data_IF_792436053371
#
_entry.id   IF_792436053371
#
_cell.length_a   1.000
_cell.length_b   1.000
_cell.length_c   1.000
_cell.angle_alpha   90.00
_cell.angle_beta   90.00
_cell.angle_gamma   90.00
#
_symmetry.space_group_name_H-M   'P 1'
#
loop_
_entity.id
_entity.type
_entity.pdbx_description
1 polymer ?
#
# COMPACT_ATOMS: atom_id res chain seq x y z
N UNK A 1 -14.99 48.37 24.65
CA UNK A 1 -13.89 47.44 23.98
C UNK A 1 -13.43 46.35 24.81
N UNK A 2 -14.14 46.12 26.72
CA UNK A 2 -13.44 45.11 27.34
C UNK A 2 -14.06 43.41 27.02
N UNK A 3 -16.06 43.47 26.61
CA UNK A 3 -16.57 42.85 26.42
C UNK A 3 -15.79 41.80 24.84
N UNK A 4 -15.33 42.31 23.81
CA UNK A 4 -14.89 41.29 23.14
C UNK A 4 -13.53 40.36 23.65
N UNK A 5 -12.71 41.24 24.40
CA UNK A 5 -11.74 40.38 25.01
C UNK A 5 -11.85 39.28 25.44
N UNK A 6 -12.93 39.53 26.11
CA UNK A 6 -13.70 38.06 26.77
C UNK A 6 -14.44 37.37 26.80
N UNK A 7 -14.81 37.82 25.40
CA UNK A 7 -15.44 36.60 24.03
C UNK A 7 -13.96 35.86 23.30
N UNK A 8 -12.90 36.55 23.52
CA UNK A 8 -11.88 35.66 22.33
C UNK A 8 -11.45 34.67 23.89
N UNK A 9 -11.22 35.20 24.72
CA UNK A 9 -10.39 34.26 26.36
C UNK A 9 -11.22 33.42 26.29
N UNK A 10 -12.74 33.18 25.92
CA UNK A 10 -13.65 32.23 26.00
C UNK A 10 -13.59 31.00 25.18
N UNK A 11 -13.40 31.66 23.73
CA UNK A 11 -12.85 30.87 22.45
C UNK A 11 -12.02 30.14 22.57
N UNK A 12 -10.54 30.34 23.50
CA UNK A 12 -9.36 30.49 23.24
C UNK A 12 -9.19 29.24 24.48
N UNK A 13 -10.74 29.13 25.53
CA UNK A 13 -10.55 28.02 26.35
C UNK A 13 -11.60 27.25 25.81
N UNK A 14 -11.94 26.65 24.64
CA UNK A 14 -12.99 25.77 24.15
C UNK A 14 -11.92 24.81 23.90
N UNK A 15 -10.78 25.22 23.41
CA UNK A 15 -9.98 24.29 22.86
C UNK A 15 -9.16 23.38 24.31
N UNK A 16 -9.49 23.47 25.39
CA UNK A 16 -9.54 22.35 26.57
C UNK A 16 -10.16 20.78 25.85
N UNK A 17 -8.79 20.18 25.27
CA UNK A 17 -8.45 18.82 25.59
C UNK A 17 -9.87 17.88 25.80
N UNK A 18 -10.48 17.80 24.97
CA UNK A 18 -11.72 16.68 24.72
C UNK A 18 -10.46 15.28 24.15
N UNK A 19 -10.40 15.00 25.14
CA UNK A 19 -10.02 13.52 25.16
C UNK A 19 -10.82 12.78 24.05
N UNK A 20 -10.37 12.13 23.31
CA UNK A 20 -11.05 11.27 21.92
C UNK A 20 -11.86 10.65 22.68
N UNK A 21 -12.53 10.09 22.33
CA UNK A 21 -13.42 9.08 23.00
C UNK A 21 -12.96 7.43 22.84
N UNK A 22 -11.49 7.33 21.60
CA UNK A 22 -11.12 6.14 21.47
C UNK A 22 -9.77 6.21 22.93
N UNK A 23 -9.23 7.25 23.11
CA UNK A 23 -8.19 7.57 24.36
C UNK A 23 -8.80 7.09 25.05
N UNK A 24 -10.44 7.90 25.87
CA UNK A 24 -11.30 7.58 27.11
C UNK A 24 -11.01 5.65 27.22
N UNK A 25 -11.86 5.12 26.09
CA UNK A 25 -11.68 3.75 25.95
C UNK A 25 -10.31 2.97 26.29
N UNK A 26 -9.48 3.15 25.72
CA UNK A 26 -8.26 2.54 25.56
C UNK A 26 -7.65 2.57 27.20
N UNK A 27 -7.86 4.01 27.20
CA UNK A 27 -7.14 3.67 29.02
C UNK A 27 -8.08 3.26 29.94
N UNK A 28 -9.62 2.59 29.66
CA UNK A 28 -10.70 2.44 30.06
C UNK A 28 -10.46 0.66 30.14
N UNK A 29 -9.93 -0.39 28.71
CA UNK A 29 -9.47 -1.02 28.42
C UNK A 29 -8.30 -1.73 29.27
N UNK A 30 -7.24 -1.08 29.18
CA UNK A 30 -6.74 -1.29 30.17
C UNK A 30 -6.40 -1.66 31.85
N UNK A 31 -7.27 -0.19 32.21
CA UNK A 31 -7.30 -0.62 33.64
C UNK A 31 -8.28 -2.22 34.10
N UNK A 32 -9.23 -2.07 33.10
CA UNK A 32 -9.87 -3.44 33.35
C UNK A 32 -8.84 -4.81 33.04
N UNK A 33 -8.41 -4.74 31.87
CA UNK A 33 -7.12 -5.01 31.96
C UNK A 33 -6.70 -5.76 33.39
N UNK A 34 -5.84 -4.62 33.73
CA UNK A 34 -5.34 -4.97 35.24
C UNK A 34 -5.50 -5.22 36.55
N UNK A 35 -6.63 -5.08 36.22
CA UNK A 35 -7.78 -5.86 37.35
C UNK A 35 -8.36 -6.97 37.11
N UNK A 36 -8.06 -7.66 35.75
CA UNK A 36 -8.16 -9.14 35.27
C UNK A 36 -9.63 -9.44 34.77
N UNK A 37 -10.51 -8.10 34.55
CA UNK A 37 -11.18 -8.15 33.76
C UNK A 37 -11.54 -8.29 32.60
N UNK A 38 -10.99 -9.09 31.92
CA UNK A 38 -10.33 -9.39 30.57
C UNK A 38 -11.90 -9.37 29.44
N UNK A 39 -12.92 -10.17 29.72
CA UNK A 39 -13.70 -10.10 28.75
C UNK A 39 -14.41 -8.30 28.45
N UNK A 40 -14.96 -7.59 29.65
CA UNK A 40 -14.98 -6.17 29.71
C UNK A 40 -14.15 -5.26 29.21
N UNK A 41 -12.62 -5.69 29.49
CA UNK A 41 -11.53 -4.89 28.75
C UNK A 41 -11.46 -5.47 27.31
N UNK A 42 -11.85 -6.11 26.57
CA UNK A 42 -12.11 -6.84 25.33
C UNK A 42 -12.87 -5.79 24.30
N UNK A 43 -14.14 -5.63 25.30
CA UNK A 43 -15.39 -5.10 24.57
C UNK A 43 -14.93 -3.64 24.52
N UNK A 44 -13.76 -3.41 25.18
CA UNK A 44 -14.01 -1.66 25.59
C UNK A 44 -12.67 -1.23 24.05
N UNK A 45 -11.44 -2.09 23.85
CA UNK A 45 -11.06 -2.11 22.43
C UNK A 45 -11.70 -2.21 21.45
N UNK A 46 -12.59 -3.37 21.56
CA UNK A 46 -13.71 -3.44 20.28
C UNK A 46 -13.89 -2.34 20.06
N UNK A 47 -15.20 -1.91 20.77
CA UNK A 47 -15.66 -0.04 20.40
C UNK A 47 -14.86 1.31 20.53
N UNK A 48 -13.92 1.09 20.85
CA UNK A 48 -12.45 2.24 20.58
C UNK A 48 -11.92 1.85 18.97
N UNK A 49 -11.74 0.51 18.56
CA UNK A 49 -11.64 -0.09 17.03
C UNK A 49 -12.60 0.44 16.63
N UNK A 50 -14.08 -0.24 17.05
CA UNK A 50 -15.03 0.48 15.58
C UNK A 50 -15.06 2.05 15.74
N UNK A 51 -14.63 3.00 16.69
CA UNK A 51 -15.05 3.74 16.72
C UNK A 51 -14.07 4.57 15.26
N UNK A 52 -13.20 3.95 15.44
CA UNK A 52 -11.63 4.35 14.36
C UNK A 52 -12.81 3.62 12.82
N UNK A 53 -12.95 2.74 12.71
CA UNK A 53 -13.36 2.04 11.74
C UNK A 53 -14.86 2.33 10.83
N UNK A 54 -15.43 2.91 11.85
CA UNK A 54 -16.71 3.58 11.16
C UNK A 54 -16.04 5.14 10.89
N UNK A 55 -15.18 5.26 10.53
CA UNK A 55 -14.97 6.95 10.90
C UNK A 55 -14.98 8.33 11.65
N UNK A 56 -15.39 7.94 12.57
CA UNK A 56 -16.26 8.69 14.07
C UNK A 56 -15.17 9.34 14.46
N UNK A 57 -13.76 8.66 14.53
CA UNK A 57 -12.43 8.98 15.29
C UNK A 57 -11.32 8.65 14.71
N UNK A 58 -10.45 9.80 14.71
CA UNK A 58 -8.66 9.27 13.94
C UNK A 58 -7.86 9.73 15.00
N UNK A 59 -7.51 8.74 15.98
CA UNK A 59 -6.03 8.22 16.65
C UNK A 59 -5.10 8.74 15.57
N UNK A 60 -3.97 9.34 16.81
CA UNK A 60 -2.62 9.13 15.76
C UNK A 60 -2.04 7.72 15.87
N UNK A 61 -1.00 7.30 15.32
CA UNK A 61 -0.85 6.28 14.34
C UNK A 61 -0.34 5.04 15.59
N UNK A 62 0.50 5.58 16.66
CA UNK A 62 1.51 5.10 17.81
C UNK A 62 -0.01 4.24 19.06
N UNK A 63 -0.72 5.11 19.09
CA UNK A 63 -2.04 5.04 19.58
C UNK A 63 -2.94 3.67 19.10
N UNK A 64 -3.12 3.98 17.80
CA UNK A 64 -4.00 2.89 17.03
C UNK A 64 -3.20 1.61 17.09
N UNK A 65 -2.09 1.50 16.27
CA UNK A 65 -1.18 0.69 16.50
C UNK A 65 -1.37 0.02 17.87
N UNK A 66 -1.26 0.07 19.09
CA UNK A 66 -0.79 -0.40 20.42
C UNK A 66 -2.19 -0.88 20.96
N UNK A 67 -3.35 -0.07 20.80
CA UNK A 67 -4.59 -0.61 20.73
C UNK A 67 -4.98 -2.07 19.79
N UNK A 68 -4.41 -2.10 18.54
CA UNK A 68 -4.68 -3.56 17.92
C UNK A 68 -3.60 -4.12 18.57
N UNK A 69 -2.80 -3.88 18.81
CA UNK A 69 -2.12 -5.28 19.27
C UNK A 69 -2.55 -5.98 20.59
N UNK A 70 -2.88 -4.45 21.74
CA UNK A 70 -2.90 -5.07 22.71
C UNK A 70 -4.22 -6.04 23.16
N UNK A 71 -5.37 -5.24 21.55
CA UNK A 71 -6.39 -6.01 21.75
C UNK A 71 -6.69 -7.66 20.53
N UNK A 72 -5.26 -7.40 20.36
CA UNK A 72 -5.31 -8.68 19.53
C UNK A 72 -4.98 -9.91 20.43
N UNK A 73 -4.00 -9.12 21.60
CA UNK A 73 -3.07 -10.22 22.29
C UNK A 73 -4.13 -10.76 23.38
N UNK A 74 -5.04 -9.41 23.72
CA UNK A 74 -5.89 -9.89 24.87
C UNK A 74 -6.74 -10.94 24.62
N UNK A 75 -7.47 -10.87 23.32
CA UNK A 75 -8.17 -11.93 22.83
C UNK A 75 -7.49 -13.08 22.55
N UNK A 76 -6.56 -13.29 21.83
CA UNK A 76 -5.88 -14.40 22.09
C UNK A 76 -5.81 -15.41 23.39
N UNK A 77 -5.30 -14.20 24.48
CA UNK A 77 -4.99 -15.35 25.76
C UNK A 77 -6.77 -15.80 26.19
N UNK A 78 -7.67 -15.49 25.61
CA UNK A 78 -8.94 -15.47 25.91
C UNK A 78 -9.92 -16.60 24.89
N UNK A 79 -8.92 -17.29 24.22
CA UNK A 79 -9.43 -18.14 23.22
C UNK A 79 -10.07 -19.27 23.25
N UNK A 80 -10.15 -19.83 24.42
CA UNK A 80 -10.83 -20.82 25.30
C UNK A 80 -11.75 -20.40 26.26
N UNK A 81 -11.69 -19.42 26.64
CA UNK A 81 -12.55 -18.77 27.48
C UNK A 81 -14.19 -17.97 26.65
N UNK A 82 -13.44 -17.60 25.65
CA UNK A 82 -14.88 -16.32 24.93
C UNK A 82 -14.75 -17.30 22.98
N UNK A 83 -15.80 -17.31 23.00
CA UNK A 83 -16.08 -17.80 21.88
C UNK A 83 -15.95 -17.53 20.76
N UNK A 84 -15.87 -15.84 20.28
CA UNK A 84 -15.61 -15.21 19.34
C UNK A 84 -13.82 -14.34 19.43
N UNK A 85 -13.75 -14.69 20.64
CA UNK A 85 -11.82 -14.35 20.92
C UNK A 85 -11.18 -14.82 19.75
N UNK A 86 -10.87 -16.02 19.25
CA UNK A 86 -10.47 -16.42 18.38
C UNK A 86 -10.39 -15.85 17.22
N UNK A 87 -11.45 -15.06 16.54
CA UNK A 87 -11.83 -14.35 15.66
C UNK A 87 -11.45 -13.18 15.76
N UNK A 88 -11.81 -12.39 17.09
CA UNK A 88 -11.54 -11.31 17.51
C UNK A 88 -9.86 -11.02 17.59
N UNK A 89 -8.70 -11.71 18.07
CA UNK A 89 -7.78 -12.32 18.13
C UNK A 89 -6.80 -12.12 16.86
N UNK A 90 -7.39 -12.87 15.46
CA UNK A 90 -6.86 -12.99 13.77
C UNK A 90 -7.19 -11.14 13.54
N UNK A 91 -9.01 -10.82 14.01
CA UNK A 91 -9.34 -9.62 13.13
C UNK A 91 -8.25 -8.77 13.47
N UNK A 92 -8.11 -8.40 14.88
CA UNK A 92 -7.25 -7.32 15.23
C UNK A 92 -5.51 -7.42 15.47
N UNK A 93 -5.24 -8.74 15.37
CA UNK A 93 -3.40 -9.02 14.80
C UNK A 93 -3.82 -8.36 12.84
N UNK A 94 -4.32 -9.04 12.20
CA UNK A 94 -4.68 -8.60 11.14
C UNK A 94 -4.71 -7.33 10.46
N UNK A 95 -5.29 -6.13 11.45
CA UNK A 95 -5.37 -4.97 11.42
C UNK A 95 -4.24 -4.14 11.78
N UNK A 96 -3.65 -5.17 12.91
CA UNK A 96 -2.25 -4.35 13.13
C UNK A 96 -1.00 -4.35 12.36
N UNK A 97 -0.96 -5.78 11.57
CA UNK A 97 0.30 -6.19 11.07
C UNK A 97 -0.24 -6.09 9.20
N UNK A 98 -1.31 -5.55 8.93
CA UNK A 98 -1.31 -6.38 7.74
C UNK A 98 -1.78 -7.37 8.01
N UNK A 99 -2.19 -8.62 6.34
CA UNK A 99 -2.41 -10.00 6.96
C UNK A 99 -1.02 -10.02 7.07
N UNK A 100 -0.54 -10.69 7.81
CA UNK A 100 0.16 -12.27 7.65
C UNK A 100 -0.24 -13.48 7.37
N UNK A 101 0.07 -13.51 6.00
CA UNK A 101 -0.20 -14.69 5.34
C UNK A 101 -0.83 -15.11 3.78
N UNK A 102 -1.22 -13.76 3.45
CA UNK A 102 -1.68 -13.73 1.89
C UNK A 102 -0.79 -13.30 1.06
N UNK A 103 0.11 -14.49 0.31
CA UNK A 103 0.77 -14.57 -0.81
C UNK A 103 0.28 -14.23 -1.93
N UNK A 104 1.48 -13.46 -2.94
CA UNK A 104 0.98 -12.83 -3.92
C UNK A 104 0.05 -13.62 -4.87
N UNK A 105 0.66 -15.46 -5.03
CA UNK A 105 -0.38 -16.45 -5.55
C UNK A 105 -1.32 -16.53 -4.94
N UNK A 106 -1.88 -16.30 -3.77
CA UNK A 106 -3.62 -17.08 -2.89
C UNK A 106 -4.19 -15.40 -3.67
N UNK A 107 -3.28 -14.13 -3.14
CA UNK A 107 -3.78 -12.47 -3.71
C UNK A 107 -4.93 -12.93 -4.87
N UNK A 108 -3.94 -13.74 -6.23
CA UNK A 108 -4.07 -13.65 -7.62
C UNK A 108 -5.87 -14.22 -7.90
N UNK A 109 -5.18 -15.65 -7.05
CA UNK A 109 -6.16 -16.46 -7.32
C UNK A 109 -7.34 -16.10 -6.19
N UNK A 110 -7.30 -15.37 -5.77
CA UNK A 110 -8.47 -14.77 -5.29
C UNK A 110 -9.30 -13.61 -5.95
N UNK A 111 -8.19 -13.09 -6.40
CA UNK A 111 -9.13 -11.94 -7.62
C UNK A 111 -9.72 -12.52 -8.53
N UNK A 112 -9.13 -13.40 -9.30
CA UNK A 112 -9.87 -14.54 -10.23
C UNK A 112 -11.10 -14.59 -10.01
N UNK A 113 -10.93 -15.35 -8.86
CA UNK A 113 -12.58 -16.36 -8.33
C UNK A 113 -13.49 -14.55 -8.30
N UNK A 114 -13.07 -13.22 -8.00
CA UNK A 114 -13.67 -12.38 -7.67
C UNK A 114 -14.35 -12.04 -9.18
N UNK A 115 -13.74 -12.38 -10.16
CA UNK A 115 -13.78 -11.88 -11.83
C UNK A 115 -13.15 -10.54 -12.03
N UNK A 116 -12.15 -10.62 -11.73
CA UNK A 116 -11.28 -9.39 -12.02
C UNK A 116 -10.07 -10.82 -12.99
N UNK A 117 -10.32 -10.09 -14.14
CA UNK A 117 -9.97 -10.55 -15.52
C UNK A 117 -8.24 -10.59 -15.81
N UNK A 118 -7.87 -9.20 -15.51
CA UNK A 118 -7.12 -9.01 -16.06
C UNK A 118 -5.95 -8.35 -15.09
N UNK A 119 -5.01 -8.77 -14.82
CA UNK A 119 -3.79 -8.11 -13.51
C UNK A 119 -2.29 -7.96 -14.24
N UNK A 120 -1.71 -7.02 -13.68
CA UNK A 120 -0.38 -6.63 -14.17
C UNK A 120 0.53 -6.92 -12.55
N UNK A 121 1.13 -7.36 -12.60
CA UNK A 121 2.50 -7.33 -11.31
C UNK A 121 3.85 -6.19 -11.88
N UNK A 122 4.29 -5.20 -11.26
CA UNK A 122 5.22 -4.98 -11.23
C UNK A 122 6.55 -5.01 -10.48
N UNK A 123 7.69 -5.57 -10.83
CA UNK A 123 8.43 -5.58 -9.99
C UNK A 123 9.43 -4.75 -9.98
N UNK A 124 9.74 -4.28 -8.67
CA UNK A 124 10.57 -3.50 -8.65
C UNK A 124 12.05 -4.03 -7.85
N UNK A 125 13.07 -4.06 -8.36
CA UNK A 125 14.23 -4.94 -8.07
C UNK A 125 15.31 -3.42 -7.44
N UNK A 126 15.25 -3.17 -6.06
CA UNK A 126 15.68 -2.17 -4.93
C UNK A 126 17.38 -2.83 -5.18
N UNK A 127 18.09 -2.20 -5.47
CA UNK A 127 19.64 -2.11 -5.36
C UNK A 127 20.21 -1.38 -4.48
N UNK A 128 19.43 -1.31 -3.05
CA UNK A 128 19.84 -0.60 -2.29
C UNK A 128 19.18 -1.60 -0.87
N UNK A 129 20.75 -2.24 -0.31
CA UNK A 129 20.58 -3.41 0.84
C UNK A 129 19.32 -2.97 1.76
N UNK A 130 18.48 -3.78 2.10
CA UNK A 130 17.55 -3.82 3.26
C UNK A 130 17.85 -4.05 4.22
N UNK A 131 17.28 -2.77 5.54
CA UNK A 131 17.68 -3.14 6.87
C UNK A 131 16.94 -4.01 7.03
N UNK A 132 17.37 -4.85 8.14
CA UNK A 132 17.04 -5.83 8.92
C UNK A 132 16.51 -5.57 9.88
N UNK A 133 14.96 -5.76 9.90
CA UNK A 133 14.12 -5.44 11.35
C UNK A 133 13.57 -6.89 11.22
N UNK A 134 13.90 -8.10 11.81
CA UNK A 134 12.85 -9.13 12.40
C UNK A 134 13.47 -10.48 11.52
N UNK A 135 14.52 -10.75 10.90
CA UNK A 135 14.96 -11.52 10.58
C UNK A 135 14.84 -11.80 8.60
N UNK A 136 13.97 -10.84 8.22
CA UNK A 136 13.66 -11.30 6.73
C UNK A 136 13.94 -10.19 5.99
N UNK A 137 14.75 -10.07 5.15
CA UNK A 137 15.13 -9.47 4.04
C UNK A 137 14.47 -8.95 2.74
N UNK A 138 13.69 -8.58 2.41
CA UNK A 138 13.19 -8.13 1.15
C UNK A 138 13.94 -7.80 0.17
N UNK A 139 14.04 -8.97 -0.81
CA UNK A 139 15.01 -8.99 -1.81
C UNK A 139 14.61 -8.42 -3.11
N UNK A 140 13.09 -8.59 -2.99
CA UNK A 140 12.06 -8.15 -3.99
C UNK A 140 10.59 -7.44 -3.50
N UNK A 141 10.69 -6.42 -4.61
CA UNK A 141 9.30 -5.81 -4.09
C UNK A 141 8.22 -6.04 -5.05
N UNK A 142 7.25 -6.59 -5.27
CA UNK A 142 6.49 -6.73 -6.06
C UNK A 142 4.59 -5.83 -5.35
N UNK A 143 4.37 -5.55 -6.74
CA UNK A 143 3.01 -4.46 -6.86
C UNK A 143 2.17 -5.25 -7.80
N UNK A 144 0.82 -5.70 -7.30
CA UNK A 144 -0.05 -6.10 -7.99
C UNK A 144 -1.04 -5.04 -8.03
N UNK A 145 -1.76 -4.71 -9.33
CA UNK A 145 -2.13 -3.86 -9.89
C UNK A 145 -3.12 -4.40 -10.09
N UNK A 146 -5.20 -3.93 -10.49
CA UNK A 146 -6.16 -4.25 -10.96
C UNK A 146 -7.19 -3.18 -11.06
N UNK A 147 -7.32 -3.64 -12.18
CA UNK A 147 -8.50 -2.66 -12.70
C UNK A 147 -10.05 -3.15 -12.33
N UNK A 148 -11.00 -2.64 -11.48
CA UNK A 148 -12.32 -2.93 -11.38
C UNK A 148 -13.27 -2.20 -11.40
N UNK A 149 -14.06 -1.62 -12.12
CA UNK A 149 -15.39 -1.06 -11.90
C UNK A 149 -14.99 0.59 -11.64
N UNK A 150 -14.25 0.83 -12.94
CA UNK A 150 -13.47 1.80 -13.31
C UNK A 150 -12.27 2.53 -12.20
N UNK A 151 -11.81 1.93 -11.25
CA UNK A 151 -10.93 1.98 -10.12
C UNK A 151 -9.60 1.72 -10.51
N UNK A 152 -8.25 1.41 -10.45
CA UNK A 152 -7.31 1.08 -9.46
C UNK A 152 -6.90 0.85 -8.73
N UNK A 153 -6.53 -0.45 -8.08
CA UNK A 153 -6.49 -1.12 -6.85
C UNK A 153 -4.75 -1.63 -7.17
N UNK A 154 -4.12 -0.91 -6.24
CA UNK A 154 -2.56 -1.12 -5.80
C UNK A 154 -2.11 -1.64 -4.86
N UNK A 155 -1.70 -3.37 -4.87
CA UNK A 155 -1.01 -3.79 -3.52
C UNK A 155 0.15 -4.32 -3.23
N UNK A 156 0.94 -3.88 -2.27
CA UNK A 156 2.66 -4.21 -2.66
C UNK A 156 2.70 -5.64 -1.71
N UNK A 157 3.28 -6.50 -2.31
CA UNK A 157 3.95 -7.63 -1.79
C UNK A 157 5.48 -7.53 -1.89
N UNK A 158 6.19 -7.80 -0.29
CA UNK A 158 7.41 -8.27 -0.50
C UNK A 158 7.70 -9.65 -0.01
N UNK A 159 8.67 -9.93 -0.25
CA UNK A 159 9.09 -11.80 0.45
C UNK A 159 8.70 -11.54 1.93
N UNK A 160 8.15 -10.96 2.75
CA UNK A 160 8.25 -10.70 4.19
C UNK A 160 6.92 -10.40 4.73
N UNK A 161 6.28 -10.06 4.16
CA UNK A 161 4.86 -8.86 4.24
C UNK A 161 4.17 -8.63 3.22
N UNK A 162 3.17 -8.41 3.53
CA UNK A 162 2.01 -8.62 2.53
C UNK A 162 0.74 -7.14 2.81
N UNK A 163 0.59 -5.89 2.00
CA UNK A 163 0.33 -4.76 2.44
C UNK A 163 -0.96 -5.01 2.13
N UNK A 164 -1.84 -3.64 2.43
CA UNK A 164 -3.07 -3.47 2.07
C UNK A 164 -3.59 -3.03 0.40
N UNK A 165 -4.44 -3.57 0.25
CA UNK A 165 -4.60 -2.64 -1.19
C UNK A 165 -4.92 -1.45 -1.28
N UNK A 166 -4.82 -0.70 -1.98
CA UNK A 166 -4.89 0.89 -2.03
C UNK A 166 -6.17 1.18 -3.33
N UNK A 167 -6.74 1.97 -3.46
CA UNK A 167 -7.97 2.32 -4.25
C UNK A 167 -6.95 3.80 -4.93
N UNK A 168 -6.93 3.69 -5.76
CA UNK A 168 -6.45 5.10 -6.69
C UNK A 168 -8.10 5.50 -7.16
N UNK A 169 -8.64 6.33 -7.30
CA UNK A 169 -9.59 6.71 -7.53
C UNK A 169 -10.02 7.72 -8.94
N UNK A 170 -8.42 7.96 -9.24
CA UNK A 170 -8.21 9.15 -10.34
C UNK A 170 -6.73 8.19 -10.87
N UNK A 171 -6.77 7.36 -11.58
CA UNK A 171 -5.68 6.69 -12.04
C UNK A 171 -6.40 6.30 -13.72
N UNK A 172 -5.42 6.77 -14.68
CA UNK A 172 -5.52 6.93 -16.07
C UNK A 172 -5.49 5.80 -16.35
N UNK A 173 -4.51 4.64 -15.31
CA UNK A 173 -4.41 3.11 -15.94
C UNK A 173 -5.91 2.23 -16.05
N UNK A 174 -6.90 2.52 -15.24
CA UNK A 174 -8.49 2.21 -15.08
C UNK A 174 -8.93 2.65 -16.28
N UNK A 175 -8.42 3.77 -16.96
CA UNK A 175 -9.06 4.03 -18.37
C UNK A 175 -8.58 3.48 -19.24
N UNK A 176 -7.06 3.57 -19.46
CA UNK A 176 -6.44 3.27 -20.69
C UNK A 176 -6.28 1.75 -20.53
N UNK A 177 -5.73 0.82 -19.51
CA UNK A 177 -5.36 -0.64 -19.66
C UNK A 177 -6.92 -1.46 -20.77
N UNK A 178 -7.90 -1.45 -19.89
CA UNK A 178 -9.08 -2.29 -20.81
C UNK A 178 -9.28 -2.18 -21.98
N UNK A 179 -8.91 -0.70 -22.55
CA UNK A 179 -9.09 -0.63 -24.20
C UNK A 179 -8.02 -0.76 -25.05
N UNK A 180 -6.85 -0.86 -24.08
CA UNK A 180 -5.19 -1.25 -24.94
C UNK A 180 -4.21 -2.72 -24.19
N UNK A 181 -4.89 -3.54 -23.45
CA UNK A 181 -3.94 -4.72 -22.95
C UNK A 181 -3.51 -5.16 -24.41
N UNK A 182 -4.35 -5.85 -25.21
CA UNK A 182 -4.29 -6.80 -26.27
C UNK A 182 -2.77 -5.92 -27.13
N UNK A 183 -3.02 -4.66 -27.48
CA UNK A 183 -1.54 -3.65 -27.97
C UNK A 183 -0.39 -3.58 -27.15
N UNK A 184 -0.69 -3.82 -25.41
CA UNK A 184 0.66 -3.26 -24.58
C UNK A 184 1.14 -4.63 -24.59
N UNK A 185 0.69 -5.65 -24.07
CA UNK A 185 1.06 -7.32 -24.40
C UNK A 185 2.22 -7.63 -25.88
N UNK A 186 1.95 -6.67 -26.88
CA UNK A 186 2.86 -7.55 -27.85
C UNK A 186 3.65 -6.83 -28.20
N UNK A 187 4.21 -5.47 -27.71
CA UNK A 187 4.95 -4.74 -27.60
C UNK A 187 6.20 -5.03 -26.91
N UNK A 188 7.28 -4.55 -27.17
CA UNK A 188 8.75 -4.24 -26.47
C UNK A 188 9.37 -2.87 -26.72
N UNK A 189 10.19 -2.65 -25.50
CA UNK A 189 10.87 -1.90 -25.89
C UNK A 189 12.31 -2.07 -26.34
N UNK A 190 12.58 -1.03 -27.31
CA UNK A 190 13.53 -0.80 -27.95
C UNK A 190 15.11 -0.27 -26.67
N UNK A 191 15.96 -1.10 -26.41
CA UNK A 191 17.18 -0.62 -25.78
C UNK A 191 17.99 0.17 -26.58
N UNK A 192 18.44 0.96 -26.47
CA UNK A 192 19.41 1.69 -26.93
C UNK A 192 20.74 2.74 -26.52
N UNK A 193 20.54 1.62 -25.04
CA UNK A 193 21.71 1.72 -24.22
C UNK A 193 22.08 0.60 -23.00
N UNK A 194 23.29 0.18 -22.77
CA UNK A 194 23.17 -0.73 -21.83
C UNK A 194 23.72 -0.28 -20.61
N UNK A 195 23.41 0.11 -19.36
CA UNK A 195 24.05 0.67 -18.59
C UNK A 195 24.04 -0.76 -17.25
N UNK A 196 25.13 -1.27 -16.55
CA UNK A 196 25.31 -2.50 -15.49
C UNK A 196 24.55 -1.94 -14.76
N UNK A 197 24.39 -0.23 -14.12
CA UNK A 197 24.27 -0.34 -12.97
C UNK A 197 22.47 0.61 -12.53
N UNK A 198 21.88 0.72 -14.40
CA UNK A 198 20.54 1.02 -14.32
C UNK A 198 19.25 -0.06 -13.82
N UNK A 199 18.60 0.94 -12.90
CA UNK A 199 16.94 0.31 -12.53
C UNK A 199 16.51 -1.17 -13.30
N UNK A 200 16.26 -1.96 -13.05
CA UNK A 200 15.72 -3.01 -14.03
C UNK A 200 14.32 -3.27 -13.65
N UNK A 201 13.53 -3.52 -14.14
CA UNK A 201 12.01 -3.59 -13.92
C UNK A 201 11.29 -4.72 -14.70
N UNK A 202 10.73 -5.36 -14.31
CA UNK A 202 9.30 -6.20 -14.96
C UNK A 202 7.85 -5.36 -14.77
N UNK A 203 7.53 -6.18 -15.33
CA UNK A 203 5.92 -6.34 -15.82
C UNK A 203 5.49 -7.38 -16.30
N UNK A 204 4.47 -8.03 -15.49
CA UNK A 204 3.91 -9.48 -15.37
C UNK A 204 2.50 -9.55 -15.77
N UNK A 205 1.95 -9.82 -16.88
CA UNK A 205 0.53 -9.79 -17.32
C UNK A 205 -0.05 -10.66 -17.27
N UNK A 206 -1.25 -10.70 -16.43
CA UNK A 206 -1.96 -12.44 -16.06
C UNK A 206 -3.49 -12.33 -16.35
N UNK A 207 -3.27 -12.89 -17.46
CA UNK A 207 -4.90 -13.31 -17.80
C UNK A 207 -5.98 -14.13 -16.94
N UNK A 208 -6.92 -14.44 -17.66
CA UNK A 208 -8.49 -15.04 -17.22
C UNK A 208 -7.92 -16.37 -16.48
N UNK A 209 -6.62 -17.30 -17.64
CA UNK A 209 -6.46 -18.26 -17.62
C UNK A 209 -5.22 -18.70 -17.46
N UNK A 210 -4.83 -17.10 -16.70
CA UNK A 210 -3.13 -17.57 -16.05
C UNK A 210 -2.60 -17.58 -16.75
N UNK A 211 -1.93 -17.34 -18.47
CA UNK A 211 -0.76 -16.90 -18.97
C UNK A 211 -0.54 -16.20 -18.64
N UNK A 212 0.92 -16.05 -17.86
CA UNK A 212 1.56 -14.51 -17.77
C UNK A 212 2.37 -14.18 -19.25
N UNK A 213 2.48 -13.14 -19.42
CA UNK A 213 3.04 -12.71 -20.62
C UNK A 213 3.97 -11.81 -19.64
N UNK A 214 5.35 -11.76 -19.63
CA UNK A 214 6.19 -11.10 -19.10
C UNK A 214 7.14 -10.46 -20.32
N UNK A 215 7.38 -8.71 -19.44
CA UNK A 215 8.05 -7.74 -20.50
C UNK A 215 8.83 -7.12 -19.36
N UNK A 216 10.63 -7.10 -19.83
CA UNK A 216 11.37 -6.74 -19.03
C UNK A 216 11.69 -5.39 -19.50
N UNK A 217 12.24 -4.46 -19.15
CA UNK A 217 12.64 -3.20 -19.16
C UNK A 217 13.77 -2.23 -17.89
N UNK A 218 14.46 -1.64 -18.43
CA UNK A 218 15.14 -1.04 -17.83
C UNK A 218 14.66 0.69 -17.86
N UNK A 219 15.22 1.20 -16.72
CA UNK A 219 15.28 2.54 -16.40
C UNK A 219 15.46 3.47 -17.38
N UNK A 220 16.59 3.57 -18.12
CA UNK A 220 16.74 4.39 -19.00
C UNK A 220 16.11 3.85 -20.30
N UNK A 221 15.66 3.37 -20.72
CA UNK A 221 14.68 2.92 -22.26
C UNK A 221 13.26 3.82 -22.12
N UNK A 222 13.32 4.43 -20.85
CA UNK A 222 11.99 5.15 -20.58
C UNK A 222 12.72 6.69 -20.02
N UNK A 223 13.61 7.21 -19.62
CA UNK A 223 14.25 8.14 -19.29
C UNK A 223 14.94 8.60 -20.50
N UNK A 224 14.89 10.23 -20.88
CA UNK A 224 15.45 10.84 -21.86
C UNK A 224 16.54 10.97 -21.91
N UNK A 225 17.36 10.64 -22.80
CA UNK A 225 18.93 10.60 -22.67
C UNK A 225 19.41 11.89 -22.56
N UNK A 226 20.42 12.26 -22.17
CA UNK A 226 21.24 13.44 -21.61
C UNK A 226 22.64 13.39 -22.73
N UNK A 227 23.38 14.53 -22.74
CA UNK A 227 24.59 14.14 -23.45
C UNK A 227 26.15 14.01 -22.96
N UNK A 228 25.70 13.55 -21.33
CA UNK A 228 26.77 12.75 -20.50
C UNK A 228 25.68 11.75 -19.24
N UNK A 229 25.68 10.42 -19.55
CA UNK A 229 25.37 9.45 -17.99
C UNK A 229 25.99 9.12 -17.83
N UNK A 230 26.87 9.73 -16.40
CA UNK A 230 27.65 8.89 -15.64
C UNK A 230 29.53 8.91 -15.88
N UNK A 231 29.66 10.31 -16.88
CA UNK A 231 30.63 10.39 -17.64
C UNK A 231 31.24 9.67 -18.69
N UNK A 232 29.97 8.82 -19.39
CA UNK A 232 29.96 8.27 -20.97
C UNK A 232 29.62 9.07 -21.43
N UNK A 233 30.28 9.68 -22.72
CA UNK A 233 29.64 10.63 -23.48
C UNK A 233 28.80 9.31 -24.33
N UNK A 234 27.43 9.97 -25.11
CA UNK A 234 26.55 9.38 -25.56
C UNK A 234 27.30 9.38 -27.45
N UNK A 235 27.72 8.69 -28.02
CA UNK A 235 28.13 8.47 -29.41
C UNK A 235 27.32 8.77 -30.05
N UNK A 236 25.85 8.56 -29.84
CA UNK A 236 25.09 8.21 -30.92
C UNK A 236 23.68 8.94 -30.21
N UNK A 237 23.81 9.85 -29.72
CA UNK A 237 22.27 10.89 -28.96
C UNK A 237 21.60 10.75 -29.71
N UNK A 238 21.79 11.37 -30.74
CA UNK A 238 19.94 11.16 -31.78
C UNK A 238 19.45 9.80 -32.06
N UNK A 239 20.06 9.03 -32.31
CA UNK A 239 19.34 7.56 -32.30
C UNK A 239 18.89 6.85 -30.81
N UNK A 240 19.13 7.48 -29.67
CA UNK A 240 18.89 7.23 -28.62
C UNK A 240 17.22 8.07 -28.42
N UNK A 241 17.66 9.12 -28.76
CA UNK A 241 16.42 10.26 -28.68
C UNK A 241 15.10 9.64 -29.48
N UNK A 242 15.62 9.21 -30.84
CA UNK A 242 14.61 8.65 -31.56
C UNK A 242 13.94 7.02 -30.75
N UNK A 243 15.01 6.49 -30.54
CA UNK A 243 14.35 5.50 -30.04
C UNK A 243 13.47 5.34 -28.39
N UNK A 244 14.00 6.25 -27.21
CA UNK A 244 13.26 7.24 -26.33
C UNK A 244 12.08 7.19 -27.14
N UNK A 245 11.67 8.38 -27.82
CA UNK A 245 10.15 9.32 -28.54
C UNK A 245 9.81 8.05 -28.94
N UNK A 246 10.30 6.62 -29.28
CA UNK A 246 9.33 5.71 -29.58
C UNK A 246 9.01 4.69 -28.77
N UNK A 247 10.13 4.56 -27.75
CA UNK A 247 9.33 3.49 -26.48
C UNK A 247 8.09 4.75 -25.88
N UNK A 248 8.59 6.28 -25.60
CA UNK A 248 7.20 6.71 -24.92
C UNK A 248 6.13 7.14 -25.62
N UNK A 249 6.10 6.71 -26.61
CA UNK A 249 4.72 7.06 -27.68
C UNK A 249 4.03 6.34 -27.92
N UNK A 250 4.95 4.58 -27.56
CA UNK A 250 4.00 3.34 -27.72
C UNK A 250 2.74 3.26 -26.33
N UNK A 251 2.20 1.79 -26.52
CA UNK A 251 1.23 2.00 -25.53
C UNK A 251 1.66 1.23 -24.44
N UNK A 252 2.91 0.71 -24.42
CA UNK A 252 3.66 0.00 -23.68
C UNK A 252 4.63 0.72 -22.66
N UNK A 253 4.61 2.05 -23.21
CA UNK A 253 5.36 3.01 -22.86
C UNK A 253 4.52 4.22 -22.07
N UNK A 254 3.60 4.44 -22.46
CA UNK A 254 2.42 4.76 -22.17
C UNK A 254 2.33 4.02 -20.80
N UNK A 255 1.40 3.20 -20.58
CA UNK A 255 1.30 2.34 -19.66
C UNK A 255 2.01 1.95 -18.02
N UNK A 256 3.51 2.24 -18.65
CA UNK A 256 4.69 1.79 -17.94
C UNK A 256 4.22 3.31 -16.29
N UNK A 257 4.34 4.36 -17.55
CA UNK A 257 4.25 5.95 -16.77
C UNK A 257 3.10 6.04 -15.70
N UNK A 258 2.12 5.28 -16.51
CA UNK A 258 0.59 5.13 -15.57
C UNK A 258 0.98 4.20 -13.95
N UNK A 259 1.64 3.49 -14.20
CA UNK A 259 1.96 2.13 -13.51
C UNK A 259 3.01 3.02 -12.19
N UNK A 260 4.04 3.38 -12.57
CA UNK A 260 4.80 4.27 -11.90
C UNK A 260 4.16 5.33 -11.41
N UNK A 261 3.01 5.96 -11.53
CA UNK A 261 2.00 7.14 -10.98
C UNK A 261 1.34 6.17 -9.42
N UNK A 262 1.10 5.29 -10.04
CA UNK A 262 -0.24 4.73 -9.32
C UNK A 262 0.34 3.93 -8.13
N UNK A 263 1.54 3.36 -8.63
CA UNK A 263 2.66 2.95 -7.18
C UNK A 263 3.65 3.82 -6.93
N UNK A 264 3.79 5.04 -6.93
CA UNK A 264 4.37 6.40 -6.31
C UNK A 264 3.05 7.00 -5.51
N UNK A 265 1.72 6.86 -5.95
CA UNK A 265 0.70 7.56 -5.01
C UNK A 265 0.35 6.32 -3.84
N UNK A 266 0.78 5.35 -4.25
CA UNK A 266 0.95 3.65 -3.28
C UNK A 266 2.04 4.39 -2.42
N UNK A 267 2.62 4.51 -2.30
CA UNK A 267 4.10 4.57 -1.40
C UNK A 267 3.74 5.45 -0.66
N UNK A 268 3.64 6.47 -1.59
CA UNK A 268 3.37 7.97 -0.76
C UNK A 268 2.59 7.76 0.71
N UNK A 269 1.09 7.81 -0.47
CA UNK A 269 0.11 7.61 0.77
C UNK A 269 0.50 6.45 1.64
N UNK A 270 0.73 5.36 1.66
CA UNK A 270 1.01 3.94 2.61
C UNK A 270 2.50 4.26 3.64
N UNK A 271 3.45 5.66 3.05
CA UNK A 271 4.50 5.66 3.58
C UNK A 271 4.10 6.73 4.82
N UNK A 272 2.68 7.62 4.47
CA UNK A 272 2.26 8.91 5.61
C UNK A 272 1.91 7.57 6.78
N UNK A 273 2.49 8.49 8.01
CA UNK A 273 2.15 7.54 9.42
C UNK A 273 1.11 7.70 9.54
N UNK A 274 -0.38 8.58 9.59
CA UNK A 274 -1.30 8.45 9.36
C UNK A 274 -2.23 7.33 8.74
N UNK A 275 -1.37 6.94 7.75
CA UNK A 275 -2.39 5.51 6.80
C UNK A 275 -1.63 4.64 6.93
N UNK A 276 -0.28 4.44 8.23
CA UNK A 276 0.03 3.36 8.49
C UNK A 276 -1.03 2.83 9.78
N UNK A 277 -1.19 4.23 10.40
CA UNK A 277 -2.53 3.91 11.48
C UNK A 277 -3.53 3.78 11.25
N UNK A 278 -4.03 3.04 9.30
CA UNK A 278 -5.93 3.20 8.95
C UNK A 278 -5.51 2.12 8.11
N UNK A 279 -3.90 1.51 7.76
CA UNK A 279 -3.70 -0.12 7.39
C UNK A 279 -4.82 -0.90 7.73
N UNK A 280 -4.97 -1.13 8.99
CA UNK A 280 -5.87 -2.32 9.72
C UNK A 280 -6.86 -1.94 9.06
N UNK A 281 -7.48 -1.35 8.66
CA UNK A 281 -9.21 -0.95 7.94
C UNK A 281 -9.78 -2.12 6.56
N UNK A 282 -10.34 -3.16 6.85
CA UNK A 282 -10.85 -3.75 5.87
C UNK A 282 -9.49 -4.85 5.29
#
# INVERSE_FOLDING_TARGET
MKIVTLLMLLIFTAEMVHAQKFDVLINRAEELQKAEKLSDALDNYNEAINLVLEDKETPNSQSWLSALYSAGNLAGKMTYTRNDARKLAQKYWNLALGSRGETLEEKISFLKDYGVNDLIIYHSYAYTVPYVIGGCSPTKTKYLLWVKDKKTYVQKFNNCDTFKPLVIEKSDLAQFYPKQKDSVIKQRFITFLRVFDAGEYDLDFIDQTGMVTNTHFRAHDLIQPKNDVSGYPYKDLDKALVSYNKNMNSSLGKLVNMVWSDVSQYDTKMDSNAVRAKIGKL
#
